data_IF_643504113296
#
_entry.id   IF_643504113296
#
_cell.length_a   1.000
_cell.length_b   1.000
_cell.length_c   1.000
_cell.angle_alpha   90.00
_cell.angle_beta   90.00
_cell.angle_gamma   90.00
#
_symmetry.space_group_name_H-M   'P 1'
#
loop_
_entity.id
_entity.type
_entity.pdbx_description
1 polymer ?
#
# COMPACT_ATOMS: atom_id res chain seq x y z
N UNK A 1 -10.93 1.89 2.71
CA UNK A 1 -10.13 2.42 1.17
C UNK A 1 -9.02 2.07 1.33
N UNK A 2 -8.44 2.03 0.33
CA UNK A 2 -6.52 1.98 0.22
C UNK A 2 -6.41 3.27 -0.34
N UNK A 3 -4.95 3.29 0.32
CA UNK A 3 -4.27 4.68 0.00
C UNK A 3 -3.43 4.76 -0.79
N UNK A 4 -2.79 5.40 -1.88
CA UNK A 4 -1.58 5.22 -2.47
C UNK A 4 -0.99 6.91 -1.59
N UNK A 5 0.69 6.73 -1.82
CA UNK A 5 1.22 7.80 -1.48
C UNK A 5 1.38 8.73 -3.10
N UNK A 6 0.83 10.44 -2.95
CA UNK A 6 1.18 11.24 -3.91
C UNK A 6 2.43 11.78 -3.68
N UNK A 7 3.45 11.93 -4.83
CA UNK A 7 4.46 12.78 -4.39
C UNK A 7 4.34 13.72 -5.83
N UNK A 8 4.81 15.12 -5.11
CA UNK A 8 5.13 16.30 -6.09
C UNK A 8 6.41 17.03 -6.21
N UNK A 9 7.26 17.09 -6.91
CA UNK A 9 8.32 17.85 -6.65
C UNK A 9 8.38 18.47 -7.69
N UNK A 10 9.03 19.76 -7.20
CA UNK A 10 9.45 21.14 -8.43
C UNK A 10 10.55 21.25 -8.47
N UNK A 11 11.19 21.05 -9.69
CA UNK A 11 12.85 21.59 -10.13
C UNK A 11 12.94 22.89 -10.73
N UNK A 12 13.82 23.51 -10.22
CA UNK A 12 14.49 24.62 -10.86
C UNK A 12 15.79 24.85 -11.63
N UNK A 13 15.28 24.74 -12.80
CA UNK A 13 16.75 24.19 -13.91
C UNK A 13 17.21 25.54 -14.30
N UNK A 14 18.59 25.59 -14.34
CA UNK A 14 19.78 26.68 -14.66
C UNK A 14 19.01 27.51 -16.04
N UNK A 15 18.93 26.98 -16.93
CA UNK A 15 18.79 27.13 -18.85
C UNK A 15 17.14 26.22 -19.10
N UNK A 16 16.96 26.64 -19.90
CA UNK A 16 16.18 25.83 -21.06
C UNK A 16 16.77 24.34 -21.26
N UNK A 17 15.59 23.74 -21.64
CA UNK A 17 16.55 21.94 -21.80
C UNK A 17 16.65 21.69 -23.17
N UNK A 18 16.36 22.63 -24.14
CA UNK A 18 16.90 22.49 -25.21
C UNK A 18 17.96 24.04 -25.14
N UNK A 19 18.92 23.60 -24.65
CA UNK A 19 20.06 24.56 -23.94
C UNK A 19 21.45 23.36 -24.02
N UNK A 20 22.71 24.02 -24.74
CA UNK A 20 23.75 22.98 -24.57
C UNK A 20 23.85 22.70 -23.17
N UNK A 21 24.38 23.31 -22.01
CA UNK A 21 24.47 23.29 -20.76
C UNK A 21 23.28 22.43 -20.07
N UNK A 22 22.19 22.05 -20.64
CA UNK A 22 21.46 20.80 -19.90
C UNK A 22 21.47 20.09 -20.76
N UNK A 23 21.95 19.79 -21.92
CA UNK A 23 22.23 18.40 -22.60
C UNK A 23 21.77 16.83 -21.66
N UNK A 24 23.03 16.66 -21.26
CA UNK A 24 23.17 15.63 -20.28
C UNK A 24 22.03 15.61 -19.23
N UNK A 25 20.81 15.92 -18.45
CA UNK A 25 19.83 16.33 -18.07
C UNK A 25 19.22 16.09 -18.56
N UNK A 26 18.61 16.39 -20.22
CA UNK A 26 17.65 16.57 -21.07
C UNK A 26 17.55 15.02 -21.45
N UNK A 27 18.73 14.19 -21.54
CA UNK A 27 18.84 12.81 -21.76
C UNK A 27 18.88 12.67 -20.66
N UNK A 28 19.05 12.50 -19.53
CA UNK A 28 18.69 11.80 -18.04
C UNK A 28 17.36 11.40 -17.47
N UNK A 29 16.17 12.91 -18.31
CA UNK A 29 14.68 12.84 -18.02
C UNK A 29 14.31 11.81 -18.17
N UNK A 30 14.19 11.08 -19.30
CA UNK A 30 13.81 9.84 -19.97
C UNK A 30 14.12 8.41 -18.96
N UNK A 31 15.99 8.57 -18.77
CA UNK A 31 15.90 7.21 -18.61
C UNK A 31 15.14 7.28 -16.56
N UNK A 32 15.20 8.66 -16.32
CA UNK A 32 14.71 8.23 -14.71
C UNK A 32 13.40 7.68 -14.89
N UNK A 33 12.61 8.44 -15.56
CA UNK A 33 10.81 8.23 -15.77
C UNK A 33 11.17 7.04 -16.04
N UNK A 34 11.84 5.84 -16.47
CA UNK A 34 11.38 4.81 -17.18
C UNK A 34 11.85 3.87 -15.91
N UNK A 35 12.82 4.30 -15.45
CA UNK A 35 13.22 3.94 -13.81
C UNK A 35 12.32 3.95 -12.92
N UNK A 36 11.31 5.22 -13.17
CA UNK A 36 10.56 5.03 -11.88
C UNK A 36 9.45 4.14 -12.43
N UNK A 37 8.93 4.08 -13.70
CA UNK A 37 7.63 3.06 -13.69
C UNK A 37 7.66 1.31 -14.40
N UNK A 38 9.30 1.23 -13.89
CA UNK A 38 9.49 -0.12 -13.75
C UNK A 38 10.07 -0.84 -12.19
N UNK A 39 10.01 0.75 -11.04
CA UNK A 39 10.40 0.63 -9.60
C UNK A 39 9.00 -0.45 -9.20
N UNK A 40 9.06 -1.34 -8.28
CA UNK A 40 8.07 -1.91 -7.03
C UNK A 40 7.36 -0.74 -6.73
N UNK A 41 6.15 -0.99 -6.79
CA UNK A 41 5.17 0.18 -6.18
C UNK A 41 5.08 1.49 -6.51
N UNK A 42 5.45 1.46 -7.83
CA UNK A 42 5.27 2.82 -8.83
C UNK A 42 3.52 2.13 -9.45
N UNK A 43 2.71 3.54 -9.29
CA UNK A 43 1.11 3.32 -9.94
C UNK A 43 1.11 4.23 -10.64
N UNK A 44 1.50 5.22 -10.83
CA UNK A 44 1.58 6.11 -12.04
C UNK A 44 2.17 7.84 -11.86
N UNK A 45 1.97 8.64 -13.18
CA UNK A 45 2.55 9.72 -13.42
C UNK A 45 1.92 10.63 -14.14
N UNK A 46 2.30 11.79 -14.15
CA UNK A 46 1.71 12.77 -14.84
C UNK A 46 3.06 12.62 -16.09
N UNK A 47 2.00 13.54 -16.70
CA UNK A 47 2.65 14.37 -18.01
C UNK A 47 2.66 15.43 -18.43
N UNK A 48 1.84 16.30 -18.01
CA UNK A 48 1.72 17.53 -17.35
C UNK A 48 3.05 18.09 -17.71
N UNK A 49 3.37 19.28 -18.11
CA UNK A 49 4.65 20.04 -17.77
C UNK A 49 3.74 21.57 -16.90
N UNK A 50 4.62 21.86 -16.48
CA UNK A 50 4.36 23.69 -16.07
C UNK A 50 4.37 24.59 -17.30
N UNK A 51 3.51 25.79 -16.40
CA UNK A 51 3.65 26.40 -17.02
C UNK A 51 5.18 27.92 -16.87
N UNK A 52 5.63 27.66 -16.70
CA UNK A 52 7.30 27.89 -15.93
C UNK A 52 8.28 26.94 -16.72
N UNK A 53 9.05 27.44 -18.05
CA UNK A 53 10.06 26.21 -18.82
C UNK A 53 11.20 25.94 -17.19
N UNK A 54 11.26 26.86 -16.69
CA UNK A 54 12.44 26.43 -15.80
C UNK A 54 11.87 26.31 -14.89
N UNK A 55 10.40 25.82 -14.26
CA UNK A 55 10.40 24.98 -13.46
C UNK A 55 9.65 23.81 -13.98
N UNK A 56 10.58 22.46 -13.64
CA UNK A 56 10.00 21.19 -13.84
C UNK A 56 9.28 20.49 -12.63
N UNK A 57 7.71 20.46 -13.10
CA UNK A 57 6.66 20.00 -11.55
C UNK A 57 7.43 17.91 -12.28
N UNK A 58 7.34 17.50 -10.99
CA UNK A 58 7.23 15.86 -11.04
C UNK A 58 5.96 15.51 -10.44
N UNK A 59 4.70 15.23 -10.87
CA UNK A 59 4.22 14.41 -9.81
C UNK A 59 3.94 13.09 -9.99
N UNK A 60 3.96 12.01 -9.02
CA UNK A 60 3.77 10.78 -9.77
C UNK A 60 3.01 9.79 -8.18
N UNK A 61 2.50 8.69 -8.17
CA UNK A 61 1.76 8.11 -7.24
C UNK A 61 2.71 6.76 -7.00
N UNK A 62 3.05 6.33 -5.90
CA UNK A 62 3.35 5.14 -5.34
C UNK A 62 1.93 4.40 -4.55
N UNK A 63 2.77 2.93 -4.18
CA UNK A 63 2.26 2.58 -3.39
C UNK A 63 2.24 2.94 -1.84
N UNK A 64 3.51 3.06 -1.49
CA UNK A 64 3.84 3.41 -0.08
C UNK A 64 5.29 4.47 -0.42
N UNK A 65 5.70 5.33 0.67
CA UNK A 65 6.47 6.10 0.96
C UNK A 65 8.22 4.88 1.10
N UNK A 66 7.64 3.65 1.64
CA UNK A 66 9.35 3.07 1.15
C UNK A 66 9.78 2.47 -0.17
N UNK A 67 8.22 2.55 -1.09
CA UNK A 67 8.67 2.14 -2.84
C UNK A 67 9.54 3.35 -3.33
N UNK A 68 8.85 4.62 -2.85
CA UNK A 68 9.13 5.73 -3.37
C UNK A 68 11.32 5.93 -2.45
N UNK A 69 11.16 5.73 -1.55
CA UNK A 69 12.64 5.72 -1.13
C UNK A 69 13.62 4.92 -1.50
N UNK A 70 13.09 3.52 -2.10
CA UNK A 70 13.57 2.85 -2.84
C UNK A 70 14.05 3.55 -3.70
N UNK A 71 12.86 3.65 -4.77
CA UNK A 71 13.43 4.41 -6.22
C UNK A 71 14.19 5.32 -6.00
N UNK A 72 14.63 5.98 -4.63
CA UNK A 72 15.24 7.53 -4.95
C UNK A 72 17.11 7.22 -4.60
N UNK A 73 16.47 6.14 -4.06
CA UNK A 73 17.99 5.55 -3.69
C UNK A 73 18.71 4.26 -4.71
N UNK A 74 18.27 4.36 -5.93
CA UNK A 74 18.31 3.37 -6.92
C UNK A 74 19.59 3.80 -7.78
N UNK A 75 20.62 3.27 -8.16
CA UNK A 75 22.11 3.81 -7.87
C UNK A 75 21.68 4.45 -9.32
N UNK A 76 20.61 4.68 -10.89
CA UNK A 76 20.78 5.39 -11.78
C UNK A 76 20.16 7.01 -11.53
N UNK A 77 18.73 6.74 -10.41
CA UNK A 77 18.89 7.99 -9.88
C UNK A 77 19.56 8.78 -9.56
N UNK A 78 20.60 7.88 -8.31
CA UNK A 78 21.63 8.65 -7.13
C UNK A 78 22.60 9.21 -7.83
N UNK A 79 23.26 8.61 -9.59
CA UNK A 79 24.34 9.23 -10.30
C UNK A 79 23.90 10.66 -10.36
N UNK A 80 22.40 11.08 -11.25
CA UNK A 80 21.52 11.99 -11.44
C UNK A 80 22.02 13.12 -9.82
N UNK A 81 21.26 12.63 -9.17
CA UNK A 81 21.56 13.35 -7.92
C UNK A 81 22.77 14.00 -7.38
N UNK A 82 23.50 13.15 -7.85
CA UNK A 82 25.13 13.83 -7.78
C UNK A 82 25.65 14.58 -8.44
N UNK A 83 25.02 15.25 -9.45
CA UNK A 83 25.42 15.78 -10.53
C UNK A 83 24.34 17.01 -10.34
N UNK A 84 23.48 17.02 -9.53
CA UNK A 84 22.05 18.00 -9.75
C UNK A 84 22.95 19.30 -9.70
N UNK A 85 23.63 19.94 -9.22
CA UNK A 85 24.05 20.75 -8.69
C UNK A 85 24.66 21.60 -10.13
N UNK A 86 24.54 20.88 -11.24
CA UNK A 86 25.74 21.31 -12.34
C UNK A 86 24.29 21.97 -13.16
N UNK A 87 23.18 21.34 -12.67
CA UNK A 87 21.86 21.84 -13.88
C UNK A 87 20.77 22.37 -13.03
N UNK A 88 20.61 21.80 -11.09
CA UNK A 88 19.57 22.56 -10.56
C UNK A 88 20.01 23.56 -9.76
N UNK A 89 19.12 24.60 -9.70
CA UNK A 89 19.11 25.72 -8.43
C UNK A 89 18.56 25.64 -7.10
N UNK A 90 19.21 26.28 -5.95
CA UNK A 90 18.42 25.81 -4.93
C UNK A 90 16.88 26.45 -5.36
N UNK A 91 15.72 25.63 -4.53
CA UNK A 91 14.54 26.15 -4.96
C UNK A 91 14.44 27.20 -3.61
N UNK A 92 14.90 27.34 -2.50
CA UNK A 92 14.82 28.23 -1.22
C UNK A 92 13.54 28.56 -0.29
N UNK A 93 12.57 27.27 -0.56
CA UNK A 93 11.62 26.81 -0.08
C UNK A 93 11.27 25.30 -0.25
N UNK A 94 10.50 24.57 0.97
CA UNK A 94 9.90 23.42 0.03
C UNK A 94 9.48 22.86 -1.21
N UNK A 95 10.25 22.07 -1.74
CA UNK A 95 9.81 22.09 -3.46
C UNK A 95 9.51 20.25 -3.08
N UNK A 96 9.33 19.64 -2.37
CA UNK A 96 8.69 18.43 -1.98
C UNK A 96 7.06 18.20 -1.10
N UNK A 97 6.34 18.12 -1.78
CA UNK A 97 5.38 17.65 -1.26
C UNK A 97 4.74 15.96 -1.06
N UNK A 98 4.17 15.03 -0.46
CA UNK A 98 3.81 13.92 -0.07
C UNK A 98 2.49 14.19 0.57
N UNK A 99 1.26 13.42 0.33
CA UNK A 99 0.33 13.31 0.80
C UNK A 99 -0.53 11.85 0.48
N UNK A 100 -0.82 11.68 1.27
CA UNK A 100 -1.79 10.51 0.63
C UNK A 100 -3.04 10.41 0.15
N UNK A 101 -3.72 9.64 -0.77
CA UNK A 101 -5.10 9.86 -1.85
C UNK A 101 -5.46 8.65 -1.69
N UNK A 102 -6.83 8.48 -1.58
CA UNK A 102 -7.68 6.99 -2.13
C UNK A 102 -7.13 6.66 -3.10
N UNK A 103 -6.85 5.24 -3.12
CA UNK A 103 -6.49 4.18 -4.35
C UNK A 103 -7.62 4.57 -5.22
N UNK A 104 -7.04 5.11 -6.99
CA UNK A 104 -7.65 5.42 -8.04
C UNK A 104 -8.02 6.94 -8.78
N UNK A 105 -7.60 7.35 -6.90
CA UNK A 105 -7.41 9.46 -7.55
C UNK A 105 -6.10 9.61 -8.49
N UNK A 106 -6.06 10.37 -9.13
CA UNK A 106 -5.34 11.08 -10.36
C UNK A 106 -5.17 12.61 -9.70
N UNK A 107 -4.31 12.79 -9.19
CA UNK A 107 -4.40 14.45 -8.54
C UNK A 107 -4.05 15.23 -10.05
N UNK A 108 -4.37 16.32 -9.71
CA UNK A 108 -3.84 17.28 -10.85
C UNK A 108 -2.48 17.86 -10.61
N UNK A 109 -2.26 18.68 -11.06
CA UNK A 109 -0.73 19.51 -11.04
C UNK A 109 -1.43 20.92 -10.27
N UNK A 110 -2.90 21.34 -10.25
CA UNK A 110 -3.34 22.49 -9.05
C UNK A 110 -3.01 21.59 -8.05
N UNK A 111 -4.24 20.92 -8.01
CA UNK A 111 -3.85 19.63 -6.24
C UNK A 111 -2.36 19.76 -5.55
N UNK A 112 -1.65 19.62 -6.69
CA UNK A 112 0.04 19.43 -6.27
C UNK A 112 0.64 20.86 -5.57
N UNK A 113 0.49 21.69 -6.38
CA UNK A 113 0.62 23.02 -6.26
C UNK A 113 -0.36 23.49 -4.82
N UNK A 114 -1.55 23.68 -4.67
CA UNK A 114 -2.35 23.47 -3.18
C UNK A 114 -1.23 22.71 -2.30
N UNK A 115 -0.92 21.33 -2.23
CA UNK A 115 -0.49 20.51 -1.16
C UNK A 115 0.95 21.20 -1.00
N UNK A 116 1.76 21.44 -2.02
CA UNK A 116 2.79 22.38 -1.81
C UNK A 116 3.15 23.91 -0.94
N UNK A 117 2.14 24.51 -1.07
CA UNK A 117 1.86 25.88 -0.48
C UNK A 117 1.10 25.38 1.02
N UNK A 118 0.65 24.04 1.02
CA UNK A 118 0.14 24.45 2.56
C UNK A 118 0.89 23.91 3.17
N UNK A 119 2.12 22.96 3.23
CA UNK A 119 2.84 22.77 3.69
C UNK A 119 4.05 23.66 3.95
N UNK A 120 4.32 24.85 2.73
CA UNK A 120 5.16 26.04 3.02
C UNK A 120 4.42 26.54 4.20
N UNK A 121 2.86 26.83 4.18
CA UNK A 121 2.26 27.98 5.09
C UNK A 121 2.12 27.31 6.70
N UNK A 122 2.11 26.02 6.67
CA UNK A 122 1.45 25.58 7.55
C UNK A 122 2.42 24.15 8.58
N UNK A 123 3.38 24.32 7.71
CA UNK A 123 4.08 23.00 8.21
C UNK A 123 3.92 21.68 7.85
N UNK A 124 4.41 20.75 8.38
CA UNK A 124 3.77 19.07 8.18
C UNK A 124 2.49 18.74 8.81
N UNK A 125 2.03 18.10 7.89
CA UNK A 125 0.37 17.32 8.37
C UNK A 125 0.12 16.71 7.40
N UNK A 126 -0.94 15.64 7.77
CA UNK A 126 -1.71 14.98 7.01
C UNK A 126 -2.28 15.47 5.85
N UNK A 127 -2.44 16.30 5.49
CA UNK A 127 -2.57 17.33 4.59
C UNK A 127 -1.63 17.29 3.51
N UNK A 128 -0.24 17.70 3.77
CA UNK A 128 0.82 17.73 3.11
C UNK A 128 2.13 17.12 4.06
N UNK A 129 2.63 16.41 3.90
CA UNK A 129 4.60 16.49 4.10
C UNK A 129 5.55 16.02 3.75
N UNK A 130 7.16 16.07 4.21
CA UNK A 130 8.02 15.74 3.39
C UNK A 130 8.23 13.96 3.94
N UNK A 131 9.58 13.83 3.65
CA UNK A 131 9.88 12.46 4.31
C UNK A 131 9.92 12.21 5.52
N UNK A 132 10.38 13.34 6.16
CA UNK A 132 10.59 13.55 7.82
C UNK A 132 10.13 14.71 8.22
N UNK A 133 8.87 14.76 9.29
CA UNK A 133 8.60 13.52 9.83
C UNK A 133 7.69 12.62 8.57
N UNK A 134 7.72 11.24 8.79
CA UNK A 134 6.19 10.65 7.57
C UNK A 134 5.34 10.76 8.59
N UNK A 135 3.90 11.06 7.93
CA UNK A 135 3.14 10.61 8.27
C UNK A 135 2.45 9.33 7.78
N UNK A 136 1.54 8.55 8.55
CA UNK A 136 1.16 6.99 8.04
C UNK A 136 -0.11 7.40 7.15
N UNK A 137 -0.44 6.54 6.32
CA UNK A 137 -1.65 6.43 5.74
C UNK A 137 -2.53 6.56 6.65
N UNK A 138 -3.48 7.46 6.15
CA UNK A 138 -4.69 7.40 7.11
C UNK A 138 -5.57 6.38 7.15
N UNK A 139 -5.91 5.54 8.36
CA UNK A 139 -6.59 4.58 8.52
C UNK A 139 -7.48 4.49 7.67
N UNK A 140 -7.58 3.05 6.46
CA UNK A 140 -8.70 3.17 6.32
C UNK A 140 -10.33 3.41 7.09
N UNK A 141 -11.00 4.10 6.72
CA UNK A 141 -12.05 4.11 7.35
C UNK A 141 -12.56 3.34 7.66
N UNK A 142 -12.73 2.32 9.01
CA UNK A 142 -13.46 1.76 9.45
C UNK A 142 -14.26 1.77 8.51
N UNK A 143 -15.00 0.49 7.76
CA UNK A 143 -15.67 0.51 6.71
C UNK A 143 -17.02 1.23 7.56
N UNK A 144 -17.46 2.37 7.81
CA UNK A 144 -18.72 2.49 8.90
C UNK A 144 -20.21 1.96 7.74
N UNK A 145 -20.42 0.79 7.11
CA UNK A 145 -21.50 0.78 6.62
C UNK A 145 -21.69 -0.58 7.57
N UNK A 146 -22.96 -0.17 8.41
CA UNK A 146 -24.05 -0.48 8.92
C UNK A 146 -23.29 -1.72 10.08
N UNK A 147 -23.28 -1.36 11.44
CA UNK A 147 -23.00 -2.49 12.26
C UNK A 147 -21.49 -3.04 12.17
N UNK A 148 -20.46 -2.64 12.90
CA UNK A 148 -19.33 -3.73 13.51
C UNK A 148 -20.71 -4.91 13.83
N UNK A 149 -20.11 -5.87 12.98
CA UNK A 149 -20.64 -7.08 14.12
C UNK A 149 -19.78 -7.15 15.34
N UNK A 150 -20.61 -7.32 16.23
CA UNK A 150 -20.20 -7.59 17.38
C UNK A 150 -19.34 -9.02 17.19
N UNK A 151 -18.80 -9.50 16.16
CA UNK A 151 -17.83 -10.40 15.85
C UNK A 151 -16.44 -10.12 15.83
N UNK A 152 -15.64 -10.17 16.90
CA UNK A 152 -14.30 -10.26 16.07
C UNK A 152 -13.54 -11.40 16.41
N UNK A 153 -12.63 -11.79 15.63
CA UNK A 153 -11.99 -12.69 15.03
C UNK A 153 -10.38 -12.10 15.55
N UNK A 154 -10.15 -11.10 15.72
CA UNK A 154 -8.70 -10.34 15.41
C UNK A 154 -8.56 -11.44 16.91
N UNK A 155 -7.05 -11.69 16.80
CA UNK A 155 -6.13 -11.96 17.82
C UNK A 155 -6.61 -13.55 18.26
N UNK A 156 -7.43 -14.06 18.06
CA UNK A 156 -8.31 -15.26 18.06
C UNK A 156 -7.36 -16.72 17.82
N UNK A 157 -7.35 -17.84 18.19
CA UNK A 157 -6.41 -18.85 18.33
C UNK A 157 -7.45 -20.24 17.84
N UNK A 158 -7.79 -20.83 16.81
CA UNK A 158 -8.44 -21.82 16.64
C UNK A 158 -7.87 -23.10 16.19
N UNK A 159 -8.60 -24.53 16.98
CA UNK A 159 -8.07 -25.32 16.92
C UNK A 159 -8.79 -26.35 16.00
N UNK A 160 -8.41 -27.25 14.74
CA UNK A 160 -9.66 -27.89 14.07
C UNK A 160 -9.87 -28.64 15.73
N UNK A 161 -11.34 -29.77 15.25
CA UNK A 161 -11.74 -30.21 16.55
C UNK A 161 -12.18 -31.62 15.31
N UNK A 162 -13.14 -31.30 14.71
CA UNK A 162 -13.50 -31.97 14.03
C UNK A 162 -13.80 -32.26 12.46
N UNK A 163 -13.54 -33.10 11.89
CA UNK A 163 -13.64 -32.82 10.19
C UNK A 163 -14.59 -33.69 9.99
N UNK A 164 -15.45 -33.54 8.47
CA UNK A 164 -15.86 -34.13 7.87
C UNK A 164 -15.30 -35.34 6.70
N UNK A 165 -15.96 -36.84 6.30
CA UNK A 165 -15.69 -37.69 5.93
C UNK A 165 -14.45 -37.91 5.24
N UNK A 166 -14.85 -36.65 4.08
CA UNK A 166 -13.88 -36.30 3.20
C UNK A 166 -12.94 -35.28 3.28
N UNK A 167 -12.41 -34.68 4.13
CA UNK A 167 -11.69 -33.55 4.60
C UNK A 167 -10.06 -33.56 4.70
N UNK A 168 -9.37 -33.07 4.11
CA UNK A 168 -8.13 -34.13 4.06
C UNK A 168 -6.87 -33.32 5.38
N UNK A 169 -8.03 -32.51 6.40
CA UNK A 169 -7.07 -32.03 7.74
C UNK A 169 -7.37 -33.12 8.88
N UNK A 170 -5.99 -33.38 9.42
CA UNK A 170 -6.12 -33.72 10.89
C UNK A 170 -6.72 -33.13 11.49
N UNK A 171 -6.99 -33.95 12.92
CA UNK A 171 -6.88 -32.77 13.99
C UNK A 171 -5.44 -32.71 14.89
N UNK A 172 -5.17 -31.19 15.45
CA UNK A 172 -4.04 -30.72 15.29
C UNK A 172 -3.77 -29.34 14.28
N UNK A 173 -4.42 -29.14 13.47
CA UNK A 173 -3.94 -27.84 13.26
C UNK A 173 -4.73 -26.72 14.08
N UNK A 174 -3.61 -26.10 13.86
CA UNK A 174 -3.97 -24.36 14.63
C UNK A 174 -4.08 -23.11 13.35
N UNK A 175 -4.97 -22.75 13.91
CA UNK A 175 -4.96 -21.21 13.14
C UNK A 175 -4.33 -20.20 14.41
N UNK A 176 -4.66 -19.24 13.13
CA UNK A 176 -3.96 -17.60 13.93
C UNK A 176 -5.12 -16.92 13.13
N UNK A 177 -5.65 -16.43 13.84
CA UNK A 177 -6.96 -15.32 13.13
C UNK A 177 -6.45 -13.77 13.20
N UNK A 178 -6.59 -12.89 12.15
CA UNK A 178 -5.96 -11.38 12.42
C UNK A 178 -7.23 -11.06 11.77
N UNK A 179 -7.98 -9.81 12.56
CA UNK A 179 -9.30 -8.92 11.83
C UNK A 179 -8.88 -7.15 11.51
N UNK A 180 -9.27 -6.81 10.87
CA UNK A 180 -9.46 -5.28 10.31
C UNK A 180 -10.37 -5.09 9.85
N UNK A 181 -11.07 -4.44 10.34
CA UNK A 181 -12.98 -3.99 9.87
C UNK A 181 -13.46 -5.95 9.40
N UNK A 182 -14.27 -5.68 7.95
CA UNK A 182 -14.46 -6.78 7.48
C UNK A 182 -13.91 -7.81 7.25
N UNK A 183 -12.53 -7.46 7.21
CA UNK A 183 -11.50 -8.20 6.66
C UNK A 183 -10.54 -9.51 7.43
N UNK A 184 -11.06 -10.46 7.39
CA UNK A 184 -10.40 -11.73 8.37
C UNK A 184 -9.04 -12.17 7.26
N UNK A 185 -8.05 -12.52 8.25
CA UNK A 185 -6.57 -13.21 7.50
C UNK A 185 -6.33 -14.07 8.73
N UNK A 186 -5.93 -15.59 8.07
CA UNK A 186 -5.35 -16.17 9.06
C UNK A 186 -4.14 -17.20 8.66
N UNK A 187 -2.62 -17.58 9.27
CA UNK A 187 -2.21 -18.60 9.27
C UNK A 187 -2.18 -19.58 9.80
N UNK A 188 -2.12 -20.67 9.16
CA UNK A 188 -2.24 -21.89 9.74
C UNK A 188 -1.65 -23.51 9.63
N UNK A 189 -0.84 -24.17 10.56
CA UNK A 189 -0.38 -25.21 10.48
C UNK A 189 -0.67 -26.43 11.58
N UNK A 190 0.16 -27.36 11.19
CA UNK A 190 -0.40 -28.82 11.73
C UNK A 190 -0.74 -30.21 11.42
N UNK A 191 -1.19 -31.14 11.65
CA UNK A 191 -1.41 -32.01 11.06
C UNK A 191 -1.09 -32.22 10.03
N UNK A 192 -1.70 -32.51 8.97
CA UNK A 192 -0.87 -32.73 7.35
C UNK A 192 -0.55 -31.79 6.76
N UNK A 193 -0.71 -30.58 7.12
CA UNK A 193 -0.80 -29.41 7.02
C UNK A 193 0.67 -28.43 7.27
N UNK A 194 1.66 -28.26 6.54
CA UNK A 194 2.67 -27.90 6.51
C UNK A 194 2.85 -26.37 7.12
N UNK A 195 1.95 -25.59 5.67
CA UNK A 195 1.90 -24.18 5.96
C UNK A 195 0.37 -23.73 5.22
N UNK A 196 -0.56 -22.80 5.70
CA UNK A 196 -1.52 -22.53 5.54
C UNK A 196 -1.54 -21.11 5.17
N UNK A 197 -2.49 -20.63 4.62
CA UNK A 197 -3.21 -19.24 4.41
C UNK A 197 -4.34 -19.20 4.26
N UNK A 198 -5.29 -18.16 5.00
CA UNK A 198 -6.78 -18.08 4.16
C UNK A 198 -6.61 -16.59 4.49
N UNK A 199 -8.23 -16.13 3.98
CA UNK A 199 -8.67 -14.28 3.64
C UNK A 199 -9.99 -14.96 3.55
N UNK A 200 -10.59 -14.07 4.33
CA UNK A 200 -12.24 -14.31 4.36
C UNK A 200 -12.36 -12.54 4.28
N UNK A 201 -13.98 -12.80 4.65
CA UNK A 201 -14.91 -11.33 4.65
C UNK A 201 -15.90 -11.51 5.73
N UNK A 202 -16.14 -10.17 6.63
CA UNK A 202 -16.91 -11.12 7.34
C UNK A 202 -17.98 -10.60 7.22
N UNK A 203 -19.52 -11.04 6.53
CA UNK A 203 -20.99 -10.88 6.77
C UNK A 203 -21.58 -9.97 7.50
N UNK A 204 -22.46 -9.33 7.83
CA UNK A 204 -23.17 -8.53 8.62
C UNK A 204 -23.66 -9.70 10.30
N UNK A 205 -23.96 -10.82 10.14
CA UNK A 205 -24.54 -11.90 10.57
C UNK A 205 -23.37 -12.44 11.45
N UNK A 206 -22.10 -12.47 11.03
CA UNK A 206 -20.65 -12.83 11.80
C UNK A 206 -20.09 -13.94 10.59
N UNK A 207 -20.70 -14.27 9.86
CA UNK A 207 -20.21 -15.74 8.72
C UNK A 207 -18.83 -15.25 8.39
N UNK A 208 -17.81 -16.21 7.77
CA UNK A 208 -17.11 -15.71 6.92
C UNK A 208 -16.72 -16.51 5.71
N UNK A 209 -16.82 -15.47 4.89
CA UNK A 209 -16.55 -16.31 3.38
C UNK A 209 -15.03 -15.92 2.70
N UNK A 210 -14.70 -17.46 2.91
CA UNK A 210 -13.34 -17.63 3.06
C UNK A 210 -12.61 -18.26 1.71
N UNK A 211 -11.26 -18.01 1.48
CA UNK A 211 -10.90 -18.56 0.29
C UNK A 211 -9.38 -19.09 0.61
N UNK A 212 -8.69 -19.92 0.88
CA UNK A 212 -7.56 -20.77 1.65
C UNK A 212 -6.68 -21.21 0.56
N UNK A 213 -5.51 -21.39 1.11
CA UNK A 213 -4.89 -22.17 0.28
C UNK A 213 -3.66 -22.94 1.62
N UNK A 214 -3.27 -24.26 1.17
CA UNK A 214 -2.12 -24.74 1.99
C UNK A 214 -1.56 -26.01 1.29
N UNK A 215 0.15 -25.76 2.00
CA UNK A 215 0.78 -27.21 1.53
C UNK A 215 0.73 -27.59 2.39
N UNK A 216 1.02 -29.22 2.13
CA UNK A 216 0.89 -30.50 2.88
C UNK A 216 1.96 -31.67 1.79
N UNK A 217 1.57 -32.93 2.67
CA UNK A 217 1.81 -33.77 1.99
C UNK A 217 1.36 -34.15 0.90
N UNK A 218 0.33 -33.87 0.55
CA UNK A 218 -0.43 -34.15 -1.00
C UNK A 218 0.12 -33.00 -1.89
N UNK A 219 0.80 -31.97 -1.63
CA UNK A 219 1.00 -30.53 -2.47
C UNK A 219 0.17 -29.68 -2.03
N UNK A 220 -0.04 -28.35 -3.17
CA UNK A 220 -0.61 -27.55 -2.92
C UNK A 220 -2.01 -28.07 -3.14
N UNK A 221 -2.81 -27.14 -1.96
CA UNK A 221 -4.11 -27.45 -2.32
C UNK A 221 -5.29 -25.59 -2.01
N UNK A 222 -5.65 -25.58 -2.51
CA UNK A 222 -7.06 -24.72 -2.43
C UNK A 222 -8.37 -24.57 -2.61
N UNK A 223 -8.76 -23.80 -2.03
CA UNK A 223 -10.56 -23.61 -2.09
C UNK A 223 -10.96 -22.84 -1.03
N UNK A 224 -12.38 -22.61 -1.07
CA UNK A 224 -13.49 -21.95 -0.39
C UNK A 224 -14.31 -22.16 0.43
N UNK A 225 -14.59 -21.89 1.68
CA UNK A 225 -15.67 -22.33 2.49
C UNK A 225 -16.23 -20.53 2.90
N UNK A 226 -17.20 -21.38 3.71
CA UNK A 226 -17.84 -20.85 4.56
C UNK A 226 -18.13 -21.23 6.08
N UNK A 227 -17.91 -20.30 6.79
CA UNK A 227 -17.49 -20.53 8.23
C UNK A 227 -18.65 -19.56 8.85
N UNK A 228 -19.74 -20.64 9.79
CA UNK A 228 -20.97 -19.77 10.29
C UNK A 228 -20.67 -19.84 11.78
N UNK A 229 -20.54 -18.88 12.70
CA UNK A 229 -20.11 -18.56 14.00
C UNK A 229 -21.41 -19.29 15.11
N UNK A 230 -20.57 -20.05 16.41
CA UNK A 230 -21.15 -20.25 17.08
C UNK A 230 -20.81 -19.95 18.60
N UNK A 231 -21.65 -18.95 19.38
CA UNK A 231 -21.06 -18.69 20.86
C UNK A 231 -21.13 -20.19 21.68
N UNK A 232 -20.38 -20.59 22.38
CA UNK A 232 -20.62 -21.51 23.41
C UNK A 232 -20.59 -20.93 24.41
N UNK A 233 -21.23 -21.75 25.22
CA UNK A 233 -21.93 -21.64 26.76
C UNK A 233 -21.06 -21.32 28.16
N UNK A 234 -19.57 -21.41 27.34
CA UNK A 234 -18.48 -20.94 28.19
C UNK A 234 -17.80 -19.92 27.62
N UNK A 235 -18.08 -19.22 26.74
CA UNK A 235 -17.47 -18.00 25.87
C UNK A 235 -16.77 -18.27 24.99
N UNK A 236 -16.42 -19.28 24.72
CA UNK A 236 -15.71 -19.85 23.38
C UNK A 236 -16.45 -19.65 21.95
N UNK A 237 -15.89 -19.05 20.92
CA UNK A 237 -16.22 -19.25 20.04
C UNK A 237 -15.99 -20.68 18.91
N UNK A 238 -16.69 -21.23 18.57
CA UNK A 238 -16.69 -22.26 17.20
C UNK A 238 -17.16 -21.73 16.26
N UNK A 239 -16.40 -22.50 15.15
CA UNK A 239 -16.52 -21.95 13.69
C UNK A 239 -17.06 -23.86 12.99
N UNK A 240 -18.22 -23.08 12.66
CA UNK A 240 -18.88 -24.84 11.40
C UNK A 240 -18.53 -24.13 10.04
N UNK A 241 -17.74 -25.08 9.01
CA UNK A 241 -17.53 -24.85 7.72
C UNK A 241 -17.86 -25.88 6.95
N UNK A 242 -18.99 -25.36 5.91
CA UNK A 242 -18.98 -25.61 4.85
C UNK A 242 -18.02 -25.54 3.44
N UNK A 243 -17.69 -26.55 3.07
CA UNK A 243 -16.89 -26.72 1.78
C UNK A 243 -17.25 -26.48 0.52
#
# INVERSE_FOLDING_TARGET
MWHHLAQFNLARIRAPLDDPLMTDYARAIPIVNELATRSPGFVWRSLENGSDPLVLPTLSIWESPAHLRAFVHQSGHVEIMKRRAEWLLPFGAPNLALWWIPAGHRPTLTEAHERLAHLTQHGPSHAAFAFNPPFLAPAAPAESNGLVPDWSYDGRTFALLQISENGDNRPGVIFHYHQRGNRVWASYQGGTVRFGSLVARVEPDGQLDMRYQHWGAGGVRTGQCRSTPEWLADGRLRLHEEW
#
